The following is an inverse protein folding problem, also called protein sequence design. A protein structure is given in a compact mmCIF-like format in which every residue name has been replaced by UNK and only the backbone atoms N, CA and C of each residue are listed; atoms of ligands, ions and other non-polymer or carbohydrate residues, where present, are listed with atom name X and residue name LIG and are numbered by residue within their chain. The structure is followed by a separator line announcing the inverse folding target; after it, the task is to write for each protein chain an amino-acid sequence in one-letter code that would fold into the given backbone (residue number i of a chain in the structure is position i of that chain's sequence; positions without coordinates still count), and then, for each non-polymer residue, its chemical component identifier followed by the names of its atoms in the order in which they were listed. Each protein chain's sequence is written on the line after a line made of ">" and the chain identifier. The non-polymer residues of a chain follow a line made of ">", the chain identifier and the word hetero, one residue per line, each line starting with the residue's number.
data_IF_192227923445
#
_entry.id   IF_192227923445
#
_cell.length_a   1.000
_cell.length_b   1.000
_cell.length_c   1.000
_cell.angle_alpha   90.00
_cell.angle_beta   90.00
_cell.angle_gamma   90.00
#
_symmetry.space_group_name_H-M   'P 1'
#
loop_
_entity.id
_entity.type
_entity.pdbx_description
1 polymer ?
#
# COMPACT_ATOMS: atom_id res chain seq x y z
N UNK A 1 15.44 37.95 46.22
CA UNK A 1 14.65 38.29 44.52
C UNK A 1 14.50 37.75 43.50
N UNK A 2 12.94 37.60 43.21
CA UNK A 2 12.77 36.27 41.91
C UNK A 2 12.89 37.02 40.57
N UNK A 3 13.22 35.96 40.06
CA UNK A 3 12.29 36.22 38.58
C UNK A 3 12.71 35.17 37.63
N UNK A 4 11.49 34.17 37.84
CA UNK A 4 11.51 33.32 36.41
C UNK A 4 10.73 33.37 35.26
N UNK A 5 11.97 32.83 34.14
CA UNK A 5 11.27 32.56 32.91
C UNK A 5 12.51 31.62 32.26
N UNK A 6 12.36 30.91 31.91
CA UNK A 6 10.85 30.57 31.13
C UNK A 6 10.26 28.88 31.23
N UNK A 7 9.07 28.82 31.17
CA UNK A 7 8.98 27.00 30.82
C UNK A 7 8.39 27.18 29.59
N UNK A 8 7.79 25.44 28.64
CA UNK A 8 7.37 25.22 28.05
C UNK A 8 7.39 25.33 26.41
N UNK A 9 7.38 24.81 25.14
CA UNK A 9 6.73 23.57 24.56
C UNK A 9 7.87 22.95 24.16
N UNK A 10 7.72 21.30 23.79
CA UNK A 10 7.03 20.67 23.33
C UNK A 10 7.83 19.36 23.68
N UNK A 11 7.27 18.75 24.83
CA UNK A 11 7.16 17.37 24.63
C UNK A 11 5.86 16.64 23.81
N UNK A 12 6.28 16.74 22.35
CA UNK A 12 5.29 16.26 21.31
C UNK A 12 6.49 14.38 21.36
N UNK A 13 6.24 13.49 21.47
CA UNK A 13 6.46 12.32 21.37
C UNK A 13 7.18 12.30 19.85
N UNK A 14 8.18 12.15 20.16
CA UNK A 14 8.71 12.34 18.54
C UNK A 14 8.20 10.78 18.15
N UNK A 15 7.24 11.14 16.70
CA UNK A 15 6.51 9.69 16.15
C UNK A 15 7.35 9.10 15.52
N UNK A 16 8.17 7.94 16.04
CA UNK A 16 9.19 7.40 15.38
C UNK A 16 8.35 6.26 13.91
N UNK A 17 8.61 6.60 13.07
CA UNK A 17 7.88 6.11 12.20
C UNK A 17 9.01 4.63 12.00
N UNK A 18 8.28 3.52 11.99
CA UNK A 18 8.41 2.34 11.47
C UNK A 18 8.15 1.78 9.88
N UNK A 19 9.03 1.55 9.53
CA UNK A 19 8.53 1.15 8.09
C UNK A 19 7.45 0.61 7.67
N UNK A 20 6.72 1.17 6.62
CA UNK A 20 5.01 0.73 6.30
C UNK A 20 5.11 -0.06 5.67
N UNK A 21 4.53 -1.34 6.05
CA UNK A 21 4.16 -2.47 4.93
C UNK A 21 2.83 -2.39 4.50
N UNK A 22 2.42 -2.23 3.23
CA UNK A 22 1.24 -2.19 2.58
C UNK A 22 1.47 -3.59 1.45
N UNK A 23 0.15 -4.77 1.63
CA UNK A 23 0.04 -5.29 0.55
C UNK A 23 -1.00 -5.13 -0.52
N UNK A 24 -0.58 -4.91 -1.64
CA UNK A 24 -1.80 -5.07 -3.14
C UNK A 24 -2.03 -6.05 -3.62
N UNK A 25 -3.48 -6.33 -3.60
CA UNK A 25 -3.83 -7.93 -4.36
C UNK A 25 -4.47 -7.32 -5.52
N UNK A 26 -3.56 -7.23 -7.31
CA UNK A 26 -4.38 -7.38 -8.34
C UNK A 26 -5.70 -7.80 -8.71
N UNK A 27 -6.40 -7.72 -9.15
CA UNK A 27 -7.57 -8.40 -10.22
C UNK A 27 -6.95 -9.54 -10.79
N UNK A 28 -7.44 -10.26 -10.96
CA UNK A 28 -7.65 -12.26 -11.52
C UNK A 28 -7.34 -11.54 -13.28
N UNK A 29 -6.49 -11.95 -14.10
CA UNK A 29 -6.13 -11.33 -15.22
C UNK A 29 -7.50 -12.06 -16.39
N UNK A 30 -8.22 -11.62 -17.47
CA UNK A 30 -9.01 -12.05 -18.35
C UNK A 30 -8.23 -13.83 -18.27
N UNK A 31 -7.04 -13.92 -18.67
CA UNK A 31 -6.51 -15.47 -18.75
C UNK A 31 -6.62 -16.51 -17.59
N UNK A 32 -6.33 -15.47 -16.73
CA UNK A 32 -6.40 -16.41 -15.31
C UNK A 32 -8.06 -17.18 -15.08
N UNK A 33 -8.84 -15.74 -15.41
CA UNK A 33 -10.29 -16.05 -15.33
C UNK A 33 -10.53 -17.17 -16.17
N UNK A 34 -10.35 -17.51 -17.93
CA UNK A 34 -10.58 -18.37 -18.83
C UNK A 34 -10.38 -19.42 -18.08
N UNK A 35 -8.67 -19.39 -17.76
CA UNK A 35 -8.19 -20.62 -17.46
C UNK A 35 -9.01 -21.36 -16.24
N UNK A 36 -10.00 -20.69 -15.83
CA UNK A 36 -11.03 -21.46 -14.67
C UNK A 36 -10.12 -21.23 -12.93
N UNK A 37 -8.95 -20.71 -13.06
CA UNK A 37 -8.56 -20.19 -11.99
C UNK A 37 -9.09 -19.63 -10.54
N UNK A 38 -8.82 -20.23 -9.55
CA UNK A 38 -9.86 -20.26 -7.97
C UNK A 38 -8.71 -18.83 -7.56
N UNK A 39 -9.15 -18.05 -7.04
CA UNK A 39 -8.73 -16.68 -6.02
C UNK A 39 -8.86 -17.36 -4.90
N UNK A 40 -7.13 -17.43 -4.58
CA UNK A 40 -6.83 -18.20 -2.96
C UNK A 40 -6.67 -16.88 -2.18
N UNK A 41 -6.43 -15.54 -2.50
CA UNK A 41 -6.38 -14.66 -1.61
C UNK A 41 -7.32 -13.80 -1.21
N UNK A 42 -7.43 -13.74 -0.32
CA UNK A 42 -8.91 -12.73 0.33
C UNK A 42 -7.73 -11.50 1.20
N UNK A 43 -8.64 -10.02 0.73
CA UNK A 43 -8.15 -9.47 1.45
C UNK A 43 -9.53 -8.28 2.72
N UNK A 44 -8.79 -8.38 4.09
CA UNK A 44 -9.84 -7.20 4.85
C UNK A 44 -8.93 -6.06 4.92
N UNK A 45 -9.86 -5.44 4.21
CA UNK A 45 -9.28 -3.81 4.25
C UNK A 45 -9.49 -3.20 5.98
N UNK A 46 -10.32 -3.92 6.55
CA UNK A 46 -10.77 -3.30 7.63
C UNK A 46 -9.78 -3.59 8.89
N UNK A 47 -9.62 -4.96 8.72
CA UNK A 47 -8.25 -5.57 10.02
C UNK A 47 -6.60 -5.10 9.55
N UNK A 48 -6.88 -4.86 7.81
CA UNK A 48 -5.06 -4.69 6.99
C UNK A 48 -4.92 -6.36 7.13
N UNK A 49 -6.01 -7.65 6.99
CA UNK A 49 -5.73 -9.02 6.56
C UNK A 49 -5.28 -9.57 5.51
N UNK A 50 -4.36 -10.21 5.38
CA UNK A 50 -4.64 -11.18 3.42
C UNK A 50 -4.82 -12.25 3.91
N UNK A 51 -5.52 -13.30 3.72
CA UNK A 51 -6.10 -14.54 4.13
C UNK A 51 -5.45 -15.07 3.01
N UNK A 52 -4.78 -16.41 2.85
CA UNK A 52 -4.18 -17.26 1.96
C UNK A 52 -5.15 -18.74 2.14
N UNK A 53 -5.97 -19.08 1.70
CA UNK A 53 -6.97 -20.06 1.46
C UNK A 53 -5.89 -21.09 0.47
N UNK A 54 -6.24 -22.39 1.48
CA UNK A 54 -5.45 -23.30 0.66
C UNK A 54 -6.27 -23.91 -0.36
N UNK A 55 -5.60 -24.20 -1.83
CA UNK A 55 -5.85 -24.63 -3.17
C UNK A 55 -6.70 -25.79 -3.20
N UNK A 56 -7.91 -26.50 -3.05
CA UNK A 56 -9.00 -27.11 -2.96
C UNK A 56 -9.03 -28.03 -4.19
N UNK A 57 -8.19 -27.63 -5.62
CA UNK A 57 -8.42 -28.19 -6.81
C UNK A 57 -6.90 -29.48 -6.50
N UNK A 58 -6.10 -28.76 -5.94
CA UNK A 58 -4.94 -29.52 -5.67
C UNK A 58 -4.51 -30.44 -4.85
N UNK A 59 -5.64 -31.06 -4.07
CA UNK A 59 -5.45 -32.02 -3.02
C UNK A 59 -5.64 -31.57 -1.78
N UNK A 60 -5.51 -30.00 -1.46
CA UNK A 60 -5.54 -29.13 -0.51
C UNK A 60 -6.98 -29.60 0.81
N UNK A 61 -6.38 -30.69 1.07
CA UNK A 61 -7.34 -31.75 2.48
C UNK A 61 -6.87 -31.00 3.80
N UNK A 62 -7.28 -29.76 4.35
CA UNK A 62 -7.55 -29.54 5.30
C UNK A 62 -6.70 -28.02 6.01
N UNK A 63 -5.79 -28.09 5.44
CA UNK A 63 -5.29 -26.79 5.72
C UNK A 63 -5.73 -25.44 6.25
N UNK A 64 -5.67 -24.86 7.19
CA UNK A 64 -6.25 -23.68 7.42
C UNK A 64 -5.89 -22.67 7.02
N UNK A 65 -6.71 -21.70 6.86
CA UNK A 65 -6.32 -20.67 6.13
C UNK A 65 -4.99 -20.19 6.45
N UNK A 66 -3.96 -19.30 6.36
CA UNK A 66 -2.99 -18.66 6.29
C UNK A 66 -3.06 -17.26 6.64
N UNK A 67 -3.05 -16.65 7.81
CA UNK A 67 -3.69 -14.94 7.94
C UNK A 67 -2.41 -13.80 8.38
N UNK A 68 -2.07 -13.23 7.25
CA UNK A 68 -1.10 -12.32 7.76
C UNK A 68 -1.69 -10.63 7.92
N UNK A 69 -0.89 -10.35 8.82
CA UNK A 69 -1.48 -8.61 9.00
C UNK A 69 -0.12 -7.73 8.61
N UNK A 70 -0.75 -6.54 8.30
CA UNK A 70 0.41 -5.17 7.46
C UNK A 70 -0.30 -3.89 8.10
N UNK A 71 0.10 -3.03 7.82
CA UNK A 71 -0.20 -1.86 7.92
C UNK A 71 -1.69 -1.59 7.02
N UNK A 72 -1.67 -2.14 5.90
CA UNK A 72 -3.27 -1.33 5.26
C UNK A 72 -2.48 -2.84 4.09
N UNK A 73 -3.88 -3.18 3.66
CA UNK A 73 -4.30 -4.59 2.49
C UNK A 73 -5.15 -3.40 1.33
N UNK A 74 -5.43 -3.46 0.12
CA UNK A 74 -5.79 -3.08 -1.33
C UNK A 74 -5.97 -4.57 -1.58
N UNK A 75 -7.52 -4.47 -2.27
CA UNK A 75 -7.63 -5.86 -3.18
C UNK A 75 -8.11 -5.07 -4.34
N UNK A 76 -8.53 -6.21 -5.48
CA UNK A 76 -8.70 -5.86 -6.23
C UNK A 76 -9.98 -4.85 -7.21
N UNK A 77 -10.38 -4.31 -6.12
CA UNK A 77 -11.24 -3.24 -6.36
C UNK A 77 -10.71 -2.00 -6.19
N UNK A 78 -9.42 -1.90 -5.54
CA UNK A 78 -8.88 -0.53 -4.82
C UNK A 78 -7.95 0.41 -6.08
N UNK A 79 -8.23 1.23 -6.24
CA UNK A 79 -8.41 2.66 -7.25
C UNK A 79 -6.66 2.93 -6.98
N UNK A 80 -5.82 3.28 -7.80
CA UNK A 80 -4.73 4.12 -7.77
C UNK A 80 -4.79 5.15 -7.16
N UNK A 81 -5.92 6.26 -7.14
CA UNK A 81 -5.82 7.32 -6.40
C UNK A 81 -6.12 7.26 -4.50
N UNK A 82 -7.20 5.99 -4.02
CA UNK A 82 -6.95 6.03 -2.78
C UNK A 82 -5.29 5.35 -2.06
N UNK A 83 -4.90 4.20 -3.07
CA UNK A 83 -3.23 4.06 -2.51
C UNK A 83 -2.57 4.76 -2.57
N UNK A 84 -2.70 5.35 -3.64
CA UNK A 84 -1.83 7.07 -3.71
C UNK A 84 -2.05 8.26 -2.00
N UNK A 85 -2.71 8.27 -1.83
CA UNK A 85 -3.38 9.13 -0.79
C UNK A 85 -3.12 9.05 0.65
N UNK A 86 -3.44 7.07 0.53
CA UNK A 86 -3.33 6.88 1.70
C UNK A 86 -1.41 6.18 2.09
N UNK A 87 -1.10 5.81 0.75
CA UNK A 87 0.12 5.54 1.37
C UNK A 87 1.90 6.42 0.61
N UNK A 88 1.66 6.95 -0.07
CA UNK A 88 2.45 7.84 -1.05
C UNK A 88 2.52 9.09 -0.73
N UNK A 89 1.52 9.80 -0.47
CA UNK A 89 1.37 11.26 -0.15
C UNK A 89 2.01 12.02 1.17
N UNK A 90 1.89 11.51 2.28
CA UNK A 90 2.60 11.58 3.41
C UNK A 90 4.08 11.67 2.90
N UNK A 91 4.72 10.28 2.39
CA UNK A 91 5.86 10.50 2.09
C UNK A 91 6.70 11.55 1.32
N UNK A 92 5.58 11.75 0.28
CA UNK A 92 5.78 12.95 -0.85
C UNK A 92 6.01 14.60 -0.01
N UNK A 93 4.88 14.76 1.05
CA UNK A 93 4.97 15.71 2.05
C UNK A 93 6.31 16.13 2.73
N UNK A 94 6.61 14.80 3.60
CA UNK A 94 7.65 14.55 4.08
C UNK A 94 8.99 14.73 3.49
N UNK A 95 9.52 14.48 1.67
CA UNK A 95 10.55 14.95 1.47
C UNK A 95 10.13 16.03 1.09
N UNK A 96 9.44 17.18 0.76
CA UNK A 96 8.82 19.01 0.81
C UNK A 96 9.49 18.81 1.94
N UNK A 97 9.43 18.67 2.92
CA UNK A 97 10.15 19.00 4.17
C UNK A 97 11.72 18.84 4.31
N UNK A 98 11.78 18.36 3.53
CA UNK A 98 13.27 18.22 3.69
C UNK A 98 14.02 16.66 4.30
N UNK A 99 13.03 15.82 4.49
CA UNK A 99 13.25 14.08 4.76
C UNK A 99 13.46 13.33 3.98
N UNK A 100 14.46 12.35 4.01
CA UNK A 100 14.52 11.47 2.35
C UNK A 100 12.74 10.07 2.86
N UNK A 101 12.30 9.96 1.78
CA UNK A 101 11.46 8.89 1.54
C UNK A 101 11.80 8.35 0.57
N UNK A 102 11.15 6.91 0.65
CA UNK A 102 11.61 5.66 -0.26
C UNK A 102 10.46 5.46 -0.04
N UNK A 103 9.98 4.45 -1.12
CA UNK A 103 8.83 3.87 -1.67
C UNK A 103 9.27 2.83 -2.90
N UNK A 104 9.29 1.56 -2.46
CA UNK A 104 9.82 0.58 -3.65
C UNK A 104 8.34 -0.45 -3.04
N UNK A 105 8.10 -1.14 -4.59
CA UNK A 105 7.04 -2.04 -4.80
C UNK A 105 8.31 -3.75 -4.97
N UNK A 106 7.49 -4.67 -4.16
CA UNK A 106 7.62 -5.79 -4.18
C UNK A 106 7.06 -7.33 -4.62
N UNK A 107 7.53 -8.05 -5.15
CA UNK A 107 6.15 -9.17 -5.35
C UNK A 107 7.24 -9.70 -7.12
N UNK A 108 6.21 -11.24 -7.07
CA UNK A 108 6.60 -11.99 -8.41
C UNK A 108 5.93 -10.61 -9.74
N UNK A 109 6.82 -11.38 -10.91
CA UNK A 109 6.57 -10.51 -12.05
C UNK A 109 4.93 -10.98 -12.30
N UNK A 110 4.45 -10.04 -13.06
CA UNK A 110 2.88 -9.74 -13.46
C UNK A 110 2.15 -9.53 -12.16
N UNK A 111 2.46 -9.37 -11.28
CA UNK A 111 1.83 -8.78 -9.85
C UNK A 111 1.07 -7.53 -9.53
N UNK A 112 1.91 -6.73 -10.53
CA UNK A 112 1.28 -5.04 -11.30
C UNK A 112 2.14 -3.98 -9.87
N UNK A 113 3.54 -4.36 -9.54
CA UNK A 113 4.38 -3.43 -9.33
C UNK A 113 4.60 -1.95 -10.39
N UNK A 114 5.30 -2.78 -12.05
CA UNK A 114 5.38 -1.74 -12.53
C UNK A 114 3.47 -0.84 -12.67
N UNK A 115 2.82 -1.54 -12.55
CA UNK A 115 1.09 -1.21 -12.58
C UNK A 115 1.23 -0.22 -11.34
N UNK A 116 1.80 -0.57 -10.22
CA UNK A 116 1.05 0.47 -8.87
C UNK A 116 1.97 1.70 -9.26
N UNK A 117 3.87 1.76 -9.70
CA UNK A 117 4.31 2.60 -9.35
C UNK A 117 4.65 3.32 -10.32
N UNK A 118 4.12 3.65 -12.03
CA UNK A 118 3.87 3.61 -13.01
C UNK A 118 2.34 4.22 -13.52
N UNK A 119 1.61 3.26 -13.16
CA UNK A 119 0.49 2.90 -13.90
C UNK A 119 0.10 2.89 -15.70
N UNK A 120 -0.45 3.39 -15.84
CA UNK A 120 -0.94 4.09 -17.21
C UNK A 120 -0.76 5.71 -17.51
N UNK A 121 -0.87 6.36 -18.76
CA UNK A 121 -0.39 7.47 -18.81
C UNK A 121 -2.07 7.86 -18.60
N UNK A 122 -3.08 6.88 -19.49
CA UNK A 122 -4.24 7.31 -19.74
C UNK A 122 -5.12 5.95 -19.08
N UNK A 123 -6.55 6.38 -19.08
CA UNK A 123 -7.54 7.47 -18.62
C UNK A 123 -6.28 7.51 -16.97
N UNK A 124 -6.46 9.34 -16.72
CA UNK A 124 -5.57 9.70 -15.44
C UNK A 124 -6.01 8.78 -14.02
N UNK A 125 -7.08 7.91 -14.06
CA UNK A 125 -6.98 7.25 -12.76
C UNK A 125 -6.47 6.57 -13.17
N UNK A 126 -6.11 5.71 -13.62
CA UNK A 126 -4.66 4.71 -13.84
C UNK A 126 -3.67 4.99 -13.62
N UNK A 127 -3.14 6.18 -13.26
CA UNK A 127 -1.98 6.89 -13.07
C UNK A 127 -1.02 6.38 -11.77
N UNK A 128 0.10 6.09 -11.78
CA UNK A 128 0.42 5.25 -10.63
C UNK A 128 0.75 6.32 -9.80
N UNK A 129 1.77 5.30 -8.69
CA UNK A 129 2.34 6.67 -7.38
C UNK A 129 3.36 7.43 -8.24
N UNK A 130 4.10 7.32 -9.42
CA UNK A 130 5.50 8.39 -9.78
C UNK A 130 5.04 9.71 -10.36
N UNK A 131 3.61 9.31 -11.74
CA UNK A 131 3.00 10.91 -11.51
C UNK A 131 2.50 11.42 -11.03
N UNK A 132 1.59 10.88 -9.86
CA UNK A 132 1.06 11.39 -8.95
C UNK A 132 1.86 11.84 -8.15
N UNK A 133 2.80 11.76 -7.42
CA UNK A 133 4.02 12.70 -6.83
C UNK A 133 4.18 13.75 -7.42
N UNK A 134 4.39 13.15 -8.90
CA UNK A 134 5.38 14.61 -9.59
C UNK A 134 4.18 15.52 -9.83
N UNK A 135 3.04 15.52 -9.93
CA UNK A 135 2.03 16.50 -9.70
C UNK A 135 1.87 17.01 -8.36
N UNK A 136 1.51 16.47 -7.22
CA UNK A 136 2.07 16.89 -6.02
C UNK A 136 3.25 17.39 -5.53
N UNK A 137 4.07 17.34 -6.17
CA UNK A 137 5.32 18.49 -5.91
C UNK A 137 5.79 19.79 -6.58
N UNK A 138 4.49 19.79 -7.81
CA UNK A 138 4.51 21.07 -8.46
C UNK A 138 3.22 21.52 -8.40
N UNK A 139 2.38 21.26 -7.88
CA UNK A 139 1.30 21.70 -8.00
C UNK A 139 1.53 23.33 -6.54
#
# INVERSE_FOLDING_TARGET
>A
ERLARGGSMSGLPKKEECVRVVVRCRPMSSKETADGRQKVVEMDKKRGSVILHADQAKGGSGEPPKTFTFDQVYDDTSQQEVLYQETAARIVDSVLEGFNGTIFAYGQTGTGKTFTMEGVNEPPELRGIIPRAFAQVFE
#
